data_IF_923280456654
#
_entry.id   IF_923280456654
#
_cell.length_a   1.000
_cell.length_b   1.000
_cell.length_c   1.000
_cell.angle_alpha   90.00
_cell.angle_beta   90.00
_cell.angle_gamma   90.00
#
_symmetry.space_group_name_H-M   'P 1'
#
loop_
_entity.id
_entity.type
_entity.pdbx_description
1 polymer ?
#
# COMPACT_ATOMS: atom_id res chain seq x y z
N UNK A 1 -35.59 7.73 -0.90
CA UNK A 1 -34.25 7.91 -1.64
C UNK A 1 -33.12 8.13 -0.17
N UNK A 2 -32.78 7.36 0.10
CA UNK A 2 -31.60 6.79 0.82
C UNK A 2 -30.26 7.54 0.58
N UNK A 3 -30.09 8.56 0.95
CA UNK A 3 -28.78 9.23 0.33
C UNK A 3 -27.79 8.36 0.86
N UNK A 4 -26.51 7.98 0.16
CA UNK A 4 -25.63 7.21 0.44
C UNK A 4 -24.41 8.47 1.42
N UNK A 5 -23.98 8.27 2.70
CA UNK A 5 -23.20 8.99 3.08
C UNK A 5 -21.59 8.74 2.89
N UNK A 6 -21.66 9.57 1.67
CA UNK A 6 -19.95 9.90 1.28
C UNK A 6 -18.97 9.81 2.46
N UNK A 7 -17.69 9.72 2.10
CA UNK A 7 -16.82 9.72 3.16
C UNK A 7 -15.58 10.50 2.29
N UNK A 8 -15.44 11.89 2.79
CA UNK A 8 -14.16 12.44 2.33
C UNK A 8 -13.13 12.20 2.38
N UNK A 9 -11.77 12.10 1.29
CA UNK A 9 -10.75 11.78 1.79
C UNK A 9 -9.96 12.28 2.96
N UNK A 10 -10.29 14.29 2.95
CA UNK A 10 -9.54 14.35 4.44
C UNK A 10 -10.15 13.79 5.30
N UNK A 11 -11.15 13.58 5.64
CA UNK A 11 -11.71 12.48 7.22
C UNK A 11 -11.02 11.43 7.12
N UNK A 12 -9.74 10.88 6.16
CA UNK A 12 -9.24 9.37 6.04
C UNK A 12 -7.83 10.16 6.64
N UNK A 13 -7.22 9.26 7.80
CA UNK A 13 -5.95 9.78 8.24
C UNK A 13 -5.08 8.01 8.12
N UNK A 14 -6.05 6.81 8.21
CA UNK A 14 -5.02 5.86 8.39
C UNK A 14 -5.97 4.65 7.09
N UNK A 15 -5.49 4.42 6.06
CA UNK A 15 -5.48 3.02 5.30
C UNK A 15 -4.53 2.14 5.66
N UNK A 16 -5.83 0.86 5.53
CA UNK A 16 -5.16 -0.38 6.02
C UNK A 16 -5.55 -1.29 5.10
N UNK A 17 -4.56 -2.44 4.21
CA UNK A 17 -4.55 -3.23 2.77
C UNK A 17 -4.50 -4.62 4.01
N UNK A 18 -5.45 -5.62 4.13
CA UNK A 18 -5.01 -7.09 4.49
C UNK A 18 -4.43 -7.27 3.20
N UNK A 19 -3.51 -8.29 2.82
CA UNK A 19 -3.26 -9.16 2.09
C UNK A 19 -2.53 -8.12 0.32
N UNK A 20 -2.04 -7.21 0.83
CA UNK A 20 -1.16 -5.99 0.09
C UNK A 20 -1.03 -7.03 -1.68
N UNK A 21 -0.41 -7.66 -0.95
CA UNK A 21 0.64 -8.74 -2.34
C UNK A 21 -0.81 -9.12 -3.81
N UNK A 22 -2.27 -9.15 -3.42
CA UNK A 22 -2.92 -9.63 -4.31
C UNK A 22 -3.32 -7.94 -5.39
N UNK A 23 -2.75 -7.05 -5.04
CA UNK A 23 -2.78 -5.42 -5.20
C UNK A 23 -2.15 -5.49 -6.19
N UNK A 24 -1.10 -5.86 -6.23
CA UNK A 24 0.22 -5.72 -6.87
C UNK A 24 0.44 -4.95 -8.12
N UNK A 25 -0.52 -4.84 -8.84
CA UNK A 25 -0.39 -4.08 -10.51
C UNK A 25 -1.95 -3.45 -10.44
N UNK A 26 -2.79 -2.99 -9.16
CA UNK A 26 -3.82 -2.94 -9.50
C UNK A 26 -4.27 -1.36 -9.53
N UNK A 27 -4.04 -0.80 -10.86
CA UNK A 27 -4.16 0.41 -11.30
C UNK A 27 -5.67 1.45 -10.68
N UNK A 28 -6.75 1.29 -10.33
CA UNK A 28 -8.07 1.34 -9.10
C UNK A 28 -6.87 1.92 -7.93
N UNK A 29 -6.27 0.88 -7.34
CA UNK A 29 -5.77 1.27 -5.61
C UNK A 29 -4.13 2.72 -6.11
N UNK A 30 -3.46 2.30 -6.83
CA UNK A 30 -2.74 3.59 -7.58
C UNK A 30 -3.42 5.07 -7.52
N UNK A 31 -4.40 4.53 -8.28
CA UNK A 31 -4.92 6.31 -8.81
C UNK A 31 -6.05 6.54 -7.77
N UNK A 32 -6.64 5.48 -6.93
CA UNK A 32 -6.74 6.09 -5.41
C UNK A 32 -6.40 6.84 -4.75
N UNK A 33 -5.09 5.86 -4.25
CA UNK A 33 -3.89 6.83 -3.19
C UNK A 33 -3.09 7.72 -4.34
N UNK A 34 -2.95 8.08 -5.21
CA UNK A 34 -3.21 9.32 -6.04
C UNK A 34 -4.05 10.68 -5.54
N UNK A 35 -4.75 10.13 -5.39
CA UNK A 35 -6.56 11.19 -5.50
C UNK A 35 -6.65 11.68 -3.54
N UNK A 36 -5.92 10.54 -3.16
CA UNK A 36 -6.49 10.51 -1.42
C UNK A 36 -4.77 11.89 -1.26
N UNK A 37 -3.97 10.97 -1.73
CA UNK A 37 -2.64 12.03 -1.44
C UNK A 37 -2.79 13.43 -2.00
N UNK A 38 -3.10 13.80 -2.92
CA UNK A 38 -3.56 15.13 -3.37
C UNK A 38 -4.04 16.01 -3.01
N UNK A 39 -5.19 16.06 -2.09
CA UNK A 39 -5.61 16.87 -1.01
C UNK A 39 -4.70 17.41 -0.47
N UNK A 40 -4.83 18.98 0.13
CA UNK A 40 -3.75 19.61 1.02
C UNK A 40 -3.89 19.28 2.48
N UNK A 41 -4.76 17.90 3.03
CA UNK A 41 -4.67 17.47 4.37
C UNK A 41 -4.13 16.36 4.57
N UNK A 42 -3.76 15.86 3.15
CA UNK A 42 -2.83 14.38 2.72
C UNK A 42 -1.73 14.10 3.54
N UNK A 43 -0.92 15.59 4.17
CA UNK A 43 0.38 15.18 4.84
C UNK A 43 -0.09 14.35 6.22
N UNK A 44 -1.09 13.41 6.83
CA UNK A 44 -1.83 13.01 7.49
C UNK A 44 -1.68 11.95 7.37
N UNK A 45 -1.78 11.31 5.83
CA UNK A 45 -2.55 10.53 5.59
C UNK A 45 -1.43 9.02 5.72
N UNK A 46 -1.87 8.11 6.50
CA UNK A 46 -0.71 6.64 6.55
C UNK A 46 -1.27 5.30 5.85
N UNK A 47 -0.66 4.83 5.32
CA UNK A 47 -0.86 3.90 4.50
C UNK A 47 0.15 2.79 4.83
N UNK A 48 -0.72 1.37 5.37
CA UNK A 48 -0.20 -0.19 5.76
C UNK A 48 -0.79 -0.94 5.05
N UNK A 49 0.53 -1.43 4.24
CA UNK A 49 0.01 -2.71 3.45
C UNK A 49 0.59 -4.22 4.08
N UNK A 50 -0.14 -4.79 4.62
CA UNK A 50 -0.25 -6.51 5.43
C UNK A 50 -0.12 -7.70 4.30
N UNK A 51 0.97 -7.96 4.00
CA UNK A 51 1.36 -9.16 3.23
C UNK A 51 1.76 -10.28 4.33
N UNK A 52 1.06 -11.51 3.73
CA UNK A 52 1.82 -12.69 3.92
C UNK A 52 2.89 -12.73 2.79
N UNK A 53 4.55 -13.57 3.82
CA UNK A 53 5.61 -13.49 3.24
C UNK A 53 5.44 -14.12 1.97
N UNK A 54 6.32 -13.22 1.08
CA UNK A 54 6.54 -13.67 -0.76
C UNK A 54 7.18 -14.77 -0.77
N UNK A 55 6.95 -15.91 0.14
CA UNK A 55 7.69 -16.95 -0.41
C UNK A 55 7.97 -17.95 -1.65
N UNK A 56 6.86 -17.91 -2.36
CA UNK A 56 6.64 -18.61 -3.80
C UNK A 56 7.29 -17.58 -5.13
N UNK A 57 8.10 -16.60 -4.73
CA UNK A 57 8.41 -15.73 -5.89
C UNK A 57 9.96 -16.22 -5.99
N UNK A 58 10.80 -17.75 -5.53
CA UNK A 58 12.03 -17.89 -5.09
C UNK A 58 12.14 -18.65 -6.17
N UNK A 59 12.13 -19.00 -7.35
CA UNK A 59 12.72 -19.91 -7.92
C UNK A 59 13.37 -19.34 -9.11
N UNK A 60 13.28 -18.09 -9.22
CA UNK A 60 13.53 -17.12 -9.43
C UNK A 60 14.75 -15.90 -8.87
N UNK A 61 15.85 -15.74 -9.15
CA UNK A 61 16.61 -14.69 -8.50
C UNK A 61 16.28 -13.66 -8.69
N UNK A 62 16.12 -12.84 -8.43
CA UNK A 62 15.45 -11.26 -8.55
C UNK A 62 13.79 -11.13 -8.67
N UNK A 63 13.33 -11.92 -9.36
CA UNK A 63 11.93 -12.21 -8.98
C UNK A 63 11.63 -11.21 -7.62
N UNK A 64 11.78 -11.46 -6.83
CA UNK A 64 11.33 -10.85 -5.47
C UNK A 64 11.38 -9.64 -5.79
N UNK A 65 12.54 -8.63 -5.82
CA UNK A 65 12.74 -7.39 -5.85
C UNK A 65 11.94 -6.61 -7.02
N UNK A 66 11.29 -7.23 -8.01
CA UNK A 66 10.95 -6.88 -8.86
C UNK A 66 9.22 -6.61 -8.60
N UNK A 67 8.80 -7.81 -7.74
CA UNK A 67 7.53 -7.50 -7.03
C UNK A 67 7.22 -6.96 -6.31
N UNK A 68 8.68 -6.48 -5.33
CA UNK A 68 8.28 -5.35 -4.10
C UNK A 68 8.48 -4.26 -5.00
N UNK A 69 9.47 -4.17 -6.27
CA UNK A 69 9.02 -2.63 -6.52
C UNK A 69 7.84 -2.15 -7.38
N UNK A 70 7.29 -3.09 -7.72
CA UNK A 70 5.37 -3.15 -8.14
C UNK A 70 4.97 -2.71 -6.96
N UNK A 71 5.06 -3.64 -5.64
CA UNK A 71 4.11 -2.77 -4.23
C UNK A 71 4.34 -1.71 -4.06
N UNK A 72 5.81 -1.04 -3.97
CA UNK A 72 6.31 -0.04 -3.39
C UNK A 72 5.43 1.17 -5.05
N UNK A 73 5.39 0.39 -6.13
CA UNK A 73 4.98 1.40 -7.19
C UNK A 73 3.03 1.37 -7.42
N UNK A 74 2.58 0.92 -6.67
CA UNK A 74 1.31 0.48 -6.28
C UNK A 74 0.67 1.48 -5.19
N UNK A 75 1.57 1.06 -4.02
CA UNK A 75 0.80 1.23 -2.87
C UNK A 75 1.82 3.14 -2.52
N UNK A 76 2.68 3.59 -3.15
CA UNK A 76 3.43 4.60 -3.02
C UNK A 76 3.88 4.41 -1.54
N UNK A 77 4.52 3.61 -0.99
CA UNK A 77 5.34 3.54 0.04
C UNK A 77 6.28 2.79 0.15
N UNK A 78 6.90 2.09 1.13
CA UNK A 78 8.49 1.58 0.94
C UNK A 78 8.03 0.45 1.72
N UNK A 79 8.75 -1.15 1.08
CA UNK A 79 8.33 -2.37 2.12
C UNK A 79 9.69 -2.46 3.01
N UNK A 80 8.93 -2.83 3.91
CA UNK A 80 10.01 -2.86 5.98
C UNK A 80 9.56 -4.73 6.10
N UNK A 81 10.54 -4.84 6.01
CA UNK A 81 10.64 -6.97 6.31
C UNK A 81 10.36 -6.45 7.94
N UNK A 82 10.59 -7.51 8.68
CA UNK A 82 10.43 -8.06 9.92
C UNK A 82 11.95 -7.52 10.50
N UNK A 83 12.94 -8.10 9.74
CA UNK A 83 14.62 -7.67 10.35
C UNK A 83 14.78 -6.29 9.55
N UNK A 84 14.17 -5.04 9.10
CA UNK A 84 14.00 -3.74 9.15
C UNK A 84 13.82 -3.25 10.34
N UNK A 85 12.67 -3.63 10.48
CA UNK A 85 11.75 -3.18 12.15
C UNK A 85 12.28 -3.11 13.00
N UNK A 86 12.94 -4.64 13.42
CA UNK A 86 13.96 -5.06 14.72
C UNK A 86 15.28 -4.23 14.63
N UNK A 87 15.88 -3.51 13.27
CA UNK A 87 17.47 -2.91 13.02
C UNK A 87 17.17 -1.64 13.76
N UNK A 88 15.75 -1.12 14.45
CA UNK A 88 15.52 0.15 14.26
C UNK A 88 14.80 0.54 15.83
N UNK A 89 15.02 -0.66 16.51
CA UNK A 89 14.41 -0.64 17.83
C UNK A 89 15.51 -1.15 18.63
#
# INVERSE_FOLDING_TARGET
MVKAKEIRAEQINLLIFDQCHLLINNEHIRELLRILKSTKRSENLRVIGLAIPLLDLTEQPGRLNLEIDRLESTFQCDVDTTSDILSIL
#
